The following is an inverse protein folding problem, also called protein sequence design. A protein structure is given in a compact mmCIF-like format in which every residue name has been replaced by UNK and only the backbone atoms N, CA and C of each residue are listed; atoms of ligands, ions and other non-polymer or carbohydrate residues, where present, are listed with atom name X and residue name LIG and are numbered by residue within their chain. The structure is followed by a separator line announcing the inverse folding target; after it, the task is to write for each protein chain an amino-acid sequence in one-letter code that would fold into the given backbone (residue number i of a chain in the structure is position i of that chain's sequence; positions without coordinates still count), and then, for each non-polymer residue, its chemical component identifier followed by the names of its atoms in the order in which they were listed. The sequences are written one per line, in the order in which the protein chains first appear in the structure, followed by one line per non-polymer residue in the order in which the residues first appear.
data_IF_520570313224
#
_entry.id   IF_520570313224
#
_cell.length_a   1.000
_cell.length_b   1.000
_cell.length_c   1.000
_cell.angle_alpha   90.00
_cell.angle_beta   90.00
_cell.angle_gamma   90.00
#
_symmetry.space_group_name_H-M   'P 1'
#
loop_
_entity.id
_entity.type
_entity.pdbx_description
1 polymer ?
#
# COMPACT_ATOMS: atom_id res chain seq x y z
N UNK A 1 23.46 12.21 -17.38
CA UNK A 1 22.19 11.50 -16.32
C UNK A 1 21.04 11.66 -17.10
N UNK A 2 20.48 10.55 -17.57
CA UNK A 2 19.48 10.69 -18.14
C UNK A 2 18.24 11.06 -16.94
N UNK A 3 17.28 11.75 -17.51
CA UNK A 3 16.25 12.07 -16.29
C UNK A 3 15.05 11.45 -17.06
N UNK A 4 14.87 9.89 -16.55
CA UNK A 4 13.97 9.65 -16.55
C UNK A 4 12.49 9.47 -16.30
N UNK A 5 11.47 9.62 -16.75
CA UNK A 5 10.32 10.56 -16.05
C UNK A 5 9.52 8.83 -15.47
N UNK A 6 8.85 9.46 -14.24
CA UNK A 6 8.55 8.04 -13.43
C UNK A 6 8.25 7.15 -13.92
N UNK A 7 7.41 6.83 -14.89
CA UNK A 7 7.15 5.97 -15.48
C UNK A 7 7.93 4.84 -15.76
N UNK A 8 9.31 5.44 -16.24
CA UNK A 8 10.20 4.90 -16.90
C UNK A 8 10.93 3.85 -15.72
N UNK A 9 10.93 4.74 -14.74
CA UNK A 9 11.60 4.46 -13.50
C UNK A 9 11.33 2.97 -12.83
N UNK A 10 9.92 2.89 -12.72
CA UNK A 10 8.79 2.25 -12.19
C UNK A 10 8.97 0.85 -13.44
N UNK A 11 8.56 1.23 -14.72
CA UNK A 11 8.54 0.06 -15.44
C UNK A 11 10.08 -1.02 -15.27
N UNK A 12 11.10 -0.08 -15.13
CA UNK A 12 12.70 -0.68 -15.01
C UNK A 12 12.72 -1.71 -13.51
N UNK A 13 11.74 -1.04 -12.07
CA UNK A 13 11.50 -1.55 -11.01
C UNK A 13 11.08 -2.51 -11.47
N UNK A 14 9.79 -3.07 -12.24
CA UNK A 14 8.85 -4.08 -12.21
C UNK A 14 9.63 -5.33 -12.62
N UNK A 15 10.68 -5.24 -13.37
CA UNK A 15 11.48 -6.00 -14.17
C UNK A 15 12.15 -6.28 -13.33
N UNK A 16 13.26 -5.94 -12.40
CA UNK A 16 14.02 -5.90 -11.25
C UNK A 16 13.07 -6.86 -10.10
N UNK A 17 11.86 -6.26 -9.69
CA UNK A 17 11.27 -7.25 -8.69
C UNK A 17 10.82 -8.95 -9.35
N UNK A 18 10.33 -9.06 -10.27
CA UNK A 18 10.19 -10.26 -10.78
C UNK A 18 10.79 -11.51 -10.50
N UNK A 19 10.14 -12.26 -9.25
CA UNK A 19 9.83 -13.10 -8.54
C UNK A 19 10.43 -13.13 -7.17
N UNK A 20 10.28 -11.55 -6.68
CA UNK A 20 10.06 -11.14 -5.06
C UNK A 20 8.88 -11.22 -4.73
N UNK A 21 8.77 -11.69 -3.77
CA UNK A 21 7.60 -11.91 -2.90
C UNK A 21 6.59 -10.79 -3.21
N UNK A 22 5.29 -10.80 -3.24
CA UNK A 22 4.29 -10.03 -3.38
C UNK A 22 3.45 -9.77 -1.69
N UNK A 23 3.02 -8.69 -1.87
CA UNK A 23 1.79 -7.98 -0.59
C UNK A 23 0.73 -8.52 -1.61
N UNK A 24 -0.68 -8.92 -0.40
CA UNK A 24 -1.69 -8.79 -0.85
C UNK A 24 -2.59 -7.20 -0.59
N UNK A 25 -3.53 -6.74 -1.78
CA UNK A 25 -3.85 -5.64 -1.41
C UNK A 25 -5.43 -5.89 -0.45
N UNK A 26 -6.27 -5.24 0.06
CA UNK A 26 -7.21 -5.48 0.70
C UNK A 26 -8.53 -4.33 0.89
N UNK A 27 -9.40 -4.48 0.66
CA UNK A 27 -10.38 -3.06 0.05
C UNK A 27 -11.61 -3.90 1.66
N UNK A 28 -11.71 -2.73 2.38
CA UNK A 28 -12.77 -3.01 3.14
C UNK A 28 -14.02 -2.61 2.59
N UNK A 29 -14.89 -3.70 2.48
CA UNK A 29 -16.33 -3.60 2.47
C UNK A 29 -17.27 -3.58 3.73
N UNK A 30 -17.84 -2.22 3.64
CA UNK A 30 -18.72 -2.60 4.76
C UNK A 30 -20.05 -3.09 4.88
N UNK A 31 -20.60 -3.96 5.16
CA UNK A 31 -21.70 -4.44 5.30
C UNK A 31 -23.13 -3.93 5.20
N UNK A 32 -23.63 -4.09 4.06
CA UNK A 32 -25.37 -3.08 4.34
C UNK A 32 -26.09 -3.79 5.56
N UNK A 33 -26.75 -2.73 6.42
CA UNK A 33 -27.82 -3.38 7.08
C UNK A 33 -29.03 -3.95 6.33
N UNK A 34 -29.11 -5.30 6.40
CA UNK A 34 -30.61 -5.89 5.75
C UNK A 34 -31.44 -6.23 6.64
N UNK A 35 -32.62 -5.71 7.12
CA UNK A 35 -33.48 -6.12 8.40
C UNK A 35 -32.98 -5.67 9.74
N UNK A 36 -32.55 -4.41 9.79
CA UNK A 36 -31.83 -4.44 11.62
C UNK A 36 -30.34 -5.37 11.59
N UNK A 37 -30.32 -6.36 10.86
CA UNK A 37 -28.87 -7.65 11.05
C UNK A 37 -27.83 -6.87 10.05
N UNK A 38 -26.80 -6.25 10.98
CA UNK A 38 -25.59 -6.26 9.80
C UNK A 38 -24.93 -6.68 9.98
N UNK A 39 -23.97 -7.37 8.98
CA UNK A 39 -22.64 -7.99 9.64
C UNK A 39 -22.01 -7.46 9.59
N UNK A 40 -20.58 -8.64 10.42
CA UNK A 40 -19.71 -7.62 10.69
C UNK A 40 -19.06 -7.34 9.04
N UNK A 41 -17.90 -6.08 9.10
CA UNK A 41 -17.20 -5.36 8.31
C UNK A 41 -16.23 -6.72 8.43
N UNK A 42 -16.11 -6.97 6.56
CA UNK A 42 -14.77 -7.76 6.54
C UNK A 42 -14.04 -6.82 5.36
N UNK A 43 -12.49 -7.24 5.14
CA UNK A 43 -11.27 -6.76 3.96
C UNK A 43 -11.25 -7.72 2.96
N UNK A 44 -11.80 -7.52 2.50
CA UNK A 44 -11.60 -8.69 0.77
C UNK A 44 -10.20 -8.38 0.57
N UNK A 45 -9.68 -9.50 -0.41
CA UNK A 45 -8.61 -9.22 -1.28
C UNK A 45 -8.97 -8.95 -2.77
N UNK A 46 -8.74 -8.01 -2.72
CA UNK A 46 -8.48 -6.89 -4.10
C UNK A 46 -7.20 -7.07 -5.49
N UNK A 47 -6.65 -7.38 -5.10
CA UNK A 47 -4.90 -7.53 -5.87
C UNK A 47 -3.46 -8.03 -5.02
N UNK A 48 -2.38 -7.59 -5.69
CA UNK A 48 -1.07 -8.11 -5.19
C UNK A 48 -0.33 -6.83 -5.62
N UNK A 49 0.68 -6.74 -4.84
CA UNK A 49 1.82 -5.42 -5.37
C UNK A 49 3.07 -6.32 -4.33
N UNK A 50 4.06 -5.64 -5.17
CA UNK A 50 5.51 -5.08 -4.76
C UNK A 50 5.68 -4.37 -3.38
N UNK A 51 6.10 -4.44 -2.75
CA UNK A 51 6.16 -3.44 -1.36
C UNK A 51 7.61 -2.79 -1.00
N UNK A 52 7.71 -1.44 -1.67
CA UNK A 52 8.70 -0.81 -1.23
C UNK A 52 8.52 0.35 -0.59
N UNK A 53 8.59 0.81 0.75
CA UNK A 53 8.32 1.39 1.66
C UNK A 53 7.10 2.03 1.66
N UNK A 54 7.16 3.03 1.04
CA UNK A 54 6.15 4.45 0.76
C UNK A 54 5.06 3.94 -0.55
N UNK A 55 5.76 3.13 -1.44
CA UNK A 55 5.44 2.72 -2.62
C UNK A 55 4.80 1.28 -2.36
N UNK A 56 4.10 0.78 -3.50
CA UNK A 56 2.90 -0.56 -3.56
C UNK A 56 3.25 -0.48 -5.25
N UNK A 57 3.87 -1.33 -6.04
CA UNK A 57 3.86 -1.57 -7.16
C UNK A 57 3.15 -3.03 -7.80
N UNK A 58 2.16 -2.70 -8.38
CA UNK A 58 1.29 -3.58 -9.00
C UNK A 58 2.01 -3.97 -10.47
N UNK A 59 1.31 -4.93 -11.03
CA UNK A 59 1.76 -5.42 -12.41
C UNK A 59 1.56 -4.21 -13.47
N UNK A 60 0.27 -3.36 -13.74
CA UNK A 60 0.54 -1.94 -14.25
C UNK A 60 -0.14 -1.04 -13.53
N UNK A 61 -0.33 -0.71 -12.43
CA UNK A 61 -0.81 -0.01 -11.19
C UNK A 61 0.25 0.31 -10.25
N UNK A 62 0.30 1.52 -9.50
CA UNK A 62 1.20 2.15 -8.38
C UNK A 62 0.26 2.42 -7.63
N UNK A 63 0.50 2.38 -6.32
CA UNK A 63 0.31 2.77 -4.84
C UNK A 63 0.68 3.46 -4.04
N UNK A 64 0.47 4.19 -3.30
CA UNK A 64 0.61 4.96 -2.19
C UNK A 64 0.47 3.65 -0.91
N UNK A 65 1.51 3.45 -0.31
CA UNK A 65 1.25 2.80 0.85
C UNK A 65 0.00 3.25 1.51
N UNK A 66 -1.05 2.57 2.04
CA UNK A 66 -1.75 2.80 3.35
C UNK A 66 -1.59 2.19 4.57
N UNK A 67 -2.48 1.63 5.22
CA UNK A 67 -2.12 1.03 6.58
C UNK A 67 -1.74 -0.25 6.26
N UNK A 68 -0.83 -1.15 7.16
CA UNK A 68 -0.10 -2.63 7.33
C UNK A 68 -0.56 -2.98 8.09
N UNK A 69 -1.92 -4.04 8.33
CA UNK A 69 -2.33 -4.96 9.32
C UNK A 69 -2.25 -6.29 8.81
N UNK A 70 -1.70 -7.41 10.17
CA UNK A 70 -1.67 -8.60 10.31
C UNK A 70 -3.06 -9.56 10.46
N UNK A 71 -3.58 -10.28 9.28
CA UNK A 71 -4.61 -10.82 9.81
C UNK A 71 -4.64 -11.62 10.41
N UNK A 72 -5.63 -11.76 11.44
CA UNK A 72 -5.59 -12.69 12.99
C UNK A 72 -7.44 -12.81 12.85
N UNK A 73 -7.21 -14.32 13.88
CA UNK A 73 -8.58 -14.70 14.12
C UNK A 73 -9.12 -13.95 15.34
N UNK A 74 -10.15 -13.50 15.55
CA UNK A 74 -10.84 -13.01 16.54
C UNK A 74 -10.52 -13.04 17.85
N UNK A 75 -9.70 -13.29 18.96
CA UNK A 75 -9.49 -13.72 20.42
C UNK A 75 -8.99 -13.08 21.32
N UNK A 76 -8.84 -11.80 21.37
CA UNK A 76 -8.19 -10.94 22.83
C UNK A 76 -9.63 -10.42 23.51
N UNK A 77 -10.21 -11.19 24.29
CA UNK A 77 -11.31 -10.71 25.40
C UNK A 77 -10.21 -10.00 26.55
N UNK A 78 -10.80 -9.00 26.40
CA UNK A 78 -10.16 -7.64 27.24
C UNK A 78 -9.49 -6.61 27.24
N UNK A 79 -9.92 -5.54 26.19
CA UNK A 79 -9.04 -4.59 25.92
C UNK A 79 -9.17 -3.76 26.86
N UNK A 80 -8.11 -3.04 27.54
CA UNK A 80 -8.09 -2.14 28.54
C UNK A 80 -8.15 -0.70 27.47
N UNK A 81 -7.67 -0.67 26.01
CA UNK A 81 -7.96 0.26 25.24
C UNK A 81 -8.19 0.64 24.15
N UNK A 82 -9.14 1.55 23.73
CA UNK A 82 -10.00 1.61 22.49
C UNK A 82 -9.17 1.32 21.17
N UNK A 83 -8.28 1.93 20.87
CA UNK A 83 -7.24 1.80 19.72
C UNK A 83 -6.63 0.37 19.82
N UNK A 84 -6.42 -0.15 20.67
CA UNK A 84 -6.14 -1.75 20.81
C UNK A 84 -7.21 -2.91 20.25
N UNK A 85 -8.87 -2.14 20.45
CA UNK A 85 -9.73 -2.53 19.82
C UNK A 85 -9.75 -2.47 18.56
N UNK A 86 -9.81 -1.20 18.34
CA UNK A 86 -9.70 -1.06 16.67
C UNK A 86 -9.21 -1.65 15.78
N UNK A 87 -7.73 -1.86 16.15
CA UNK A 87 -6.83 -2.59 15.10
C UNK A 87 -6.88 -3.73 15.93
N UNK A 88 -7.57 -4.34 16.24
CA UNK A 88 -7.67 -6.41 16.23
C UNK A 88 -9.40 -6.43 15.68
N UNK A 89 -9.99 -5.22 15.80
CA UNK A 89 -11.33 -5.57 14.91
C UNK A 89 -10.90 -5.31 13.34
N UNK A 90 -10.19 -4.78 12.82
CA UNK A 90 -9.48 -4.60 11.49
C UNK A 90 -8.61 -5.55 11.06
N UNK A 91 -7.82 -6.39 11.87
CA UNK A 91 -7.05 -7.91 11.59
C UNK A 91 -8.47 -8.78 11.50
N UNK A 92 -9.16 -8.52 12.38
CA UNK A 92 -10.11 -9.67 12.45
C UNK A 92 -11.37 -9.60 10.90
N UNK A 93 -11.37 -8.62 10.42
CA UNK A 93 -12.35 -8.03 9.27
C UNK A 93 -11.47 -8.59 7.84
N UNK A 94 -10.18 -8.40 8.29
CA UNK A 94 -8.99 -9.15 7.24
C UNK A 94 -9.64 -10.88 7.43
N UNK A 95 -9.08 -11.50 8.42
CA UNK A 95 -8.90 -12.75 8.38
C UNK A 95 -10.69 -13.12 7.54
N UNK A 96 -11.99 -12.60 7.94
CA UNK A 96 -13.61 -12.66 7.23
C UNK A 96 -13.64 -12.72 6.15
N UNK A 97 -12.79 -12.19 5.80
CA UNK A 97 -12.60 -11.40 4.00
C UNK A 97 -11.41 -13.05 3.21
N UNK A 98 -11.00 -13.44 3.91
CA UNK A 98 -10.20 -14.53 3.25
C UNK A 98 -8.81 -14.34 3.13
N UNK A 99 -8.33 -13.84 4.30
CA UNK A 99 -6.96 -13.82 4.28
C UNK A 99 -6.26 -14.50 5.17
N UNK A 100 -5.33 -15.40 5.31
CA UNK A 100 -5.03 -16.66 6.03
C UNK A 100 -4.64 -15.74 7.18
N UNK A 101 -4.61 -16.43 8.56
CA UNK A 101 -4.10 -16.41 9.86
C UNK A 101 -2.35 -15.82 9.86
N UNK A 102 -1.83 -14.45 10.22
CA UNK A 102 -0.79 -13.98 10.19
C UNK A 102 -0.30 -13.21 8.69
N UNK A 103 -1.17 -13.49 7.52
CA UNK A 103 -1.22 -13.02 6.38
C UNK A 103 -0.67 -11.42 6.90
N UNK A 104 0.04 -10.91 5.66
CA UNK A 104 -0.04 -9.42 6.06
C UNK A 104 -0.53 -8.64 4.36
N UNK A 105 -1.21 -7.62 5.19
CA UNK A 105 -2.77 -7.19 4.15
C UNK A 105 -2.19 -5.47 4.02
N UNK A 106 -1.89 -4.89 2.89
CA UNK A 106 -2.21 -3.84 2.89
C UNK A 106 -3.61 -2.82 2.74
N UNK A 107 -4.29 -2.30 3.54
CA UNK A 107 -5.37 -1.59 3.40
C UNK A 107 -5.29 -0.22 3.41
N UNK A 108 -6.30 0.56 2.76
CA UNK A 108 -6.38 2.28 2.32
C UNK A 108 -5.29 2.88 1.76
N UNK A 109 -4.85 1.97 0.57
CA UNK A 109 -3.31 2.13 -0.81
C UNK A 109 -4.85 3.09 -1.52
N UNK A 110 -3.69 3.96 -2.13
CA UNK A 110 -4.20 5.33 -3.06
C UNK A 110 -3.64 4.96 -4.56
N UNK A 111 -4.23 4.63 -5.34
CA UNK A 111 -3.23 4.81 -6.92
C UNK A 111 -3.12 5.73 -6.86
N UNK A 112 -1.62 5.86 -7.84
CA UNK A 112 -0.99 7.25 -8.00
C UNK A 112 -0.89 7.09 -9.73
N UNK A 113 -1.23 8.63 -10.18
CA UNK A 113 -1.33 9.01 -11.52
C UNK A 113 -0.06 9.54 -11.95
N UNK A 114 0.76 8.28 -12.48
CA UNK A 114 2.02 8.35 -12.70
C UNK A 114 1.68 9.73 -14.29
N UNK A 115 0.87 9.49 -14.72
CA UNK A 115 0.46 10.74 -16.24
C UNK A 115 0.74 11.91 -15.34
N UNK A 116 -0.21 12.29 -13.96
CA UNK A 116 0.08 13.33 -13.49
C UNK A 116 1.20 14.28 -13.20
N UNK A 117 1.85 12.76 -12.81
CA UNK A 117 3.36 13.38 -12.02
C UNK A 117 4.08 13.89 -13.20
N UNK A 118 3.87 12.95 -14.44
CA UNK A 118 5.11 13.37 -15.61
C UNK A 118 4.45 15.14 -15.78
N UNK A 119 3.33 15.40 -15.78
CA UNK A 119 2.76 16.64 -16.02
C UNK A 119 3.12 17.76 -15.20
N UNK A 120 3.94 17.35 -13.71
CA UNK A 120 4.47 17.98 -13.05
C UNK A 120 3.26 18.29 -11.84
N UNK A 121 2.02 17.70 -11.81
CA UNK A 121 0.79 17.72 -10.65
C UNK A 121 1.38 16.89 -9.68
N UNK A 122 0.71 16.87 -8.67
CA UNK A 122 1.47 16.46 -7.41
C UNK A 122 0.70 15.32 -7.32
N UNK A 123 1.07 14.03 -7.27
CA UNK A 123 0.41 12.33 -6.81
C UNK A 123 0.95 12.01 -5.50
N UNK A 124 1.22 12.31 -4.09
CA UNK A 124 1.73 12.11 -2.99
C UNK A 124 1.35 10.45 -3.21
N UNK A 125 2.59 9.93 -3.01
CA UNK A 125 4.09 10.62 -2.31
C UNK A 125 5.00 11.04 -3.64
N UNK A 126 4.50 10.88 -4.83
CA UNK A 126 4.78 11.57 -6.20
C UNK A 126 5.27 12.69 -6.28
N UNK A 127 5.84 13.20 -6.94
CA UNK A 127 6.19 14.93 -7.16
C UNK A 127 7.35 15.05 -7.82
N UNK A 128 7.52 16.01 -8.99
CA UNK A 128 8.50 16.66 -9.55
C UNK A 128 9.47 17.92 -8.85
N UNK A 129 10.41 17.47 -8.51
CA UNK A 129 11.28 18.82 -8.46
C UNK A 129 12.40 19.01 -9.47
N UNK A 130 12.44 20.28 -9.89
CA UNK A 130 13.53 20.80 -10.60
C UNK A 130 13.54 19.81 -11.97
N UNK A 131 12.12 19.10 -12.49
CA UNK A 131 12.36 18.78 -13.61
C UNK A 131 12.52 16.83 -13.10
N UNK A 132 13.10 16.53 -11.95
CA UNK A 132 13.47 15.19 -11.51
C UNK A 132 12.35 14.39 -11.05
N UNK A 133 11.88 13.33 -11.18
CA UNK A 133 10.59 12.53 -10.12
C UNK A 133 11.31 12.47 -8.60
N UNK A 134 10.82 12.79 -7.73
CA UNK A 134 11.10 12.57 -6.46
C UNK A 134 9.86 11.57 -5.37
N UNK A 135 10.36 11.20 -4.34
CA UNK A 135 8.88 10.44 -3.40
C UNK A 135 9.81 11.23 -2.16
N UNK A 136 7.98 11.42 -1.51
CA UNK A 136 8.08 11.61 -0.29
C UNK A 136 8.14 10.98 0.80
N UNK A 137 9.74 9.92 1.30
CA UNK A 137 9.61 8.70 2.15
C UNK A 137 9.21 8.85 3.22
N UNK A 138 9.12 10.04 4.40
CA UNK A 138 8.78 10.38 5.19
C UNK A 138 7.64 11.56 5.85
N UNK A 139 6.78 11.25 6.96
CA UNK A 139 6.09 12.41 6.78
C UNK A 139 6.46 14.11 7.65
N UNK A 140 7.44 13.64 7.65
CA UNK A 140 8.66 14.55 8.41
C UNK A 140 8.98 15.62 7.14
N UNK A 141 8.09 15.17 5.79
CA UNK A 141 8.46 16.05 4.51
C UNK A 141 9.61 15.54 3.75
N UNK A 142 10.68 14.69 4.13
CA UNK A 142 11.94 14.50 3.58
C UNK A 142 11.49 14.08 2.08
N UNK A 143 11.95 14.44 1.16
CA UNK A 143 11.94 14.27 -0.37
C UNK A 143 13.58 13.56 -0.93
N UNK A 144 13.27 12.60 -1.69
CA UNK A 144 14.19 12.08 -2.36
C UNK A 144 14.02 11.91 -3.95
N UNK A 145 15.21 11.20 -4.52
CA UNK A 145 15.08 11.26 -5.72
C UNK A 145 14.64 9.56 -6.27
N UNK A 146 13.65 9.58 -7.40
CA UNK A 146 12.78 8.06 -7.33
C UNK A 146 13.61 7.18 -7.49
N UNK A 147 14.42 7.40 -8.71
CA UNK A 147 15.84 6.83 -9.15
C UNK A 147 16.41 5.62 -7.63
N UNK A 148 17.13 6.89 -6.97
CA UNK A 148 17.89 6.57 -5.83
C UNK A 148 17.22 5.93 -4.62
N UNK A 149 16.15 6.12 -4.38
CA UNK A 149 14.97 5.59 -3.56
C UNK A 149 14.58 3.65 -4.12
N UNK A 150 14.19 4.00 -5.60
CA UNK A 150 13.76 2.35 -6.04
C UNK A 150 15.27 1.38 -5.96
N UNK A 151 16.48 1.85 -6.43
CA UNK A 151 17.96 1.61 -6.22
C UNK A 151 17.64 0.37 -4.61
N UNK A 152 17.66 1.87 -3.76
CA UNK A 152 18.49 1.79 -2.30
C UNK A 152 17.32 0.30 -2.18
N UNK A 153 15.84 0.18 -1.95
CA UNK A 153 14.55 -0.53 -1.73
C UNK A 153 14.76 -2.04 -2.48
N UNK A 154 15.42 -1.84 -3.87
CA UNK A 154 15.84 -3.37 -4.68
C UNK A 154 16.62 -3.52 -4.26
N UNK A 155 17.77 -3.23 -3.30
CA UNK A 155 18.95 -3.55 -3.30
C UNK A 155 19.01 -4.47 -1.85
N UNK A 156 18.30 -3.47 -0.83
CA UNK A 156 17.31 -4.66 0.69
C UNK A 156 16.68 -5.90 0.15
N UNK A 157 16.93 -6.55 -1.32
CA UNK A 157 15.32 -7.85 -1.46
C UNK A 157 16.30 -8.59 -1.84
#
# INVERSE_FOLDING_TARGET
MMDAGASTLIAAARTRLAGSPRVRLGELVESRRVFGIGRAPRIVPVGEAWHLGVLLIGDEQVFATGEVLRARHDAIRGFTAQSQRERSDRAAAAHRGGFAEGETVHVGWRELDLSAVAAAAASDPLLIVAGVPHVRWNTAGGTRPLADYLDEQLALR
#
